data_IF_296946780825
#
_entry.id   IF_296946780825
#
_cell.length_a   1.000
_cell.length_b   1.000
_cell.length_c   1.000
_cell.angle_alpha   90.00
_cell.angle_beta   90.00
_cell.angle_gamma   90.00
#
_symmetry.space_group_name_H-M   'P 1'
#
loop_
_entity.id
_entity.type
_entity.pdbx_description
1 polymer ?
#
# COMPACT_ATOMS: atom_id res chain seq x y z
N UNK A 1 25.64 -71.81 30.95
CA UNK A 1 25.96 -71.75 29.18
C UNK A 1 25.26 -69.69 28.76
N UNK A 2 26.50 -68.97 29.23
CA UNK A 2 26.15 -67.54 28.85
C UNK A 2 26.99 -66.85 27.76
N UNK A 3 25.87 -66.48 26.72
CA UNK A 3 26.47 -65.45 25.41
C UNK A 3 26.43 -64.37 26.35
N UNK A 4 27.51 -64.57 25.46
CA UNK A 4 28.16 -62.97 25.71
C UNK A 4 28.03 -61.93 24.10
N UNK A 5 27.71 -60.89 23.69
CA UNK A 5 27.14 -60.27 22.85
C UNK A 5 28.49 -59.37 22.06
N UNK A 6 28.98 -59.56 21.59
CA UNK A 6 30.55 -58.26 20.94
C UNK A 6 29.79 -57.07 20.93
N UNK A 7 29.89 -56.11 20.95
CA UNK A 7 29.78 -54.89 20.46
C UNK A 7 30.92 -54.34 19.35
N UNK A 8 29.92 -53.65 17.99
CA UNK A 8 30.10 -53.51 17.09
C UNK A 8 31.00 -52.35 17.09
N UNK A 9 32.12 -51.75 17.41
CA UNK A 9 32.39 -50.21 17.10
C UNK A 9 32.54 -49.71 15.91
N UNK A 10 31.64 -48.76 15.41
CA UNK A 10 31.73 -48.19 14.12
C UNK A 10 33.60 -47.58 13.46
N UNK A 11 34.15 -47.74 12.79
CA UNK A 11 35.35 -47.03 12.58
C UNK A 11 35.20 -45.90 12.02
N UNK A 12 36.31 -45.07 12.53
CA UNK A 12 36.98 -43.30 12.36
C UNK A 12 36.03 -42.66 11.21
N UNK A 13 36.09 -43.77 10.26
CA UNK A 13 35.83 -43.39 8.93
C UNK A 13 34.48 -42.72 8.36
N UNK A 14 33.60 -43.98 9.27
CA UNK A 14 32.25 -43.10 9.41
C UNK A 14 31.85 -42.01 9.61
N UNK A 15 32.66 -41.28 10.43
CA UNK A 15 32.35 -40.49 11.35
C UNK A 15 32.84 -38.81 10.87
N UNK A 16 33.48 -38.89 10.03
CA UNK A 16 33.86 -37.81 8.86
C UNK A 16 32.31 -37.66 7.88
N UNK A 17 31.77 -38.98 7.66
CA UNK A 17 31.32 -38.81 6.73
C UNK A 17 29.74 -37.83 7.16
N UNK A 18 29.12 -38.37 8.34
CA UNK A 18 28.05 -37.80 9.10
C UNK A 18 28.13 -36.78 9.69
N UNK A 19 29.75 -36.24 9.90
CA UNK A 19 30.03 -35.12 10.49
C UNK A 19 30.00 -34.06 8.44
N UNK A 20 30.46 -34.10 7.50
CA UNK A 20 30.44 -33.59 6.45
C UNK A 20 28.87 -33.15 6.19
N UNK A 21 27.67 -34.27 6.03
CA UNK A 21 26.79 -33.85 5.55
C UNK A 21 25.47 -33.09 6.61
N UNK A 22 26.43 -33.35 7.99
CA UNK A 22 25.51 -32.25 9.09
C UNK A 22 25.85 -30.82 8.80
N UNK A 23 27.56 -30.52 8.61
CA UNK A 23 27.52 -29.37 8.26
C UNK A 23 27.22 -29.07 6.70
N UNK A 24 27.14 -29.56 5.72
CA UNK A 24 26.10 -28.96 4.27
C UNK A 24 24.46 -28.77 4.73
N UNK A 25 24.02 -29.40 5.82
CA UNK A 25 22.85 -29.21 6.18
C UNK A 25 22.60 -28.08 7.20
N UNK A 26 23.69 -27.67 7.90
CA UNK A 26 23.84 -26.40 8.32
C UNK A 26 24.12 -25.20 7.62
N UNK A 27 24.35 -25.79 6.24
CA UNK A 27 24.86 -24.04 5.32
C UNK A 27 23.99 -24.20 4.34
N UNK A 28 22.91 -25.19 4.08
CA UNK A 28 21.55 -24.47 3.91
C UNK A 28 20.51 -24.10 4.22
N UNK A 29 20.36 -24.02 5.35
CA UNK A 29 19.61 -23.23 6.37
C UNK A 29 19.96 -21.79 6.78
N UNK A 30 21.15 -21.52 6.40
CA UNK A 30 21.45 -20.00 6.76
C UNK A 30 20.81 -19.09 5.27
N UNK A 31 20.35 -19.67 4.49
CA UNK A 31 19.89 -18.98 3.06
C UNK A 31 18.84 -18.28 3.34
N UNK A 32 18.01 -18.48 4.07
CA UNK A 32 16.13 -18.42 3.62
C UNK A 32 15.84 -17.23 5.07
N UNK A 33 16.30 -16.33 5.64
CA UNK A 33 15.56 -14.83 6.02
C UNK A 33 16.79 -13.79 5.68
N UNK A 34 16.17 -13.33 4.53
CA UNK A 34 16.92 -11.92 4.11
C UNK A 34 16.52 -11.17 5.43
N UNK A 35 17.06 -10.15 6.28
CA UNK A 35 16.57 -9.40 7.58
C UNK A 35 15.17 -8.81 6.67
N UNK A 36 14.06 -8.58 7.07
CA UNK A 36 12.54 -7.20 6.85
C UNK A 36 13.47 -6.31 5.90
N UNK A 37 13.97 -5.63 6.37
CA UNK A 37 14.75 -4.89 5.57
C UNK A 37 15.23 -4.51 4.39
N UNK A 38 15.68 -5.82 3.81
CA UNK A 38 16.24 -6.07 2.51
C UNK A 38 15.19 -5.90 1.51
N UNK A 39 14.04 -5.76 1.90
CA UNK A 39 12.91 -5.25 0.91
C UNK A 39 12.12 -3.60 0.85
N UNK A 40 12.69 -3.13 1.75
CA UNK A 40 12.17 -1.86 1.95
C UNK A 40 12.17 -1.13 0.37
N UNK A 41 11.06 -0.39 0.34
CA UNK A 41 10.43 0.27 -0.96
C UNK A 41 10.00 -0.87 -2.17
N UNK A 42 10.36 -1.87 -2.45
CA UNK A 42 9.97 -2.93 -2.94
C UNK A 42 9.08 -3.29 -3.07
N UNK A 43 8.17 -3.10 -4.52
CA UNK A 43 6.76 -3.62 -4.56
C UNK A 43 6.27 -5.01 -4.41
N UNK A 44 5.47 -5.15 -3.90
CA UNK A 44 4.78 -6.86 -4.04
C UNK A 44 4.57 -7.17 -5.13
N UNK A 45 3.45 -6.05 -5.99
CA UNK A 45 2.85 -6.59 -8.08
C UNK A 45 3.74 -5.14 -8.37
N UNK A 46 2.92 -5.90 -9.79
CA UNK A 46 3.72 -4.58 -10.75
C UNK A 46 3.13 -4.39 -11.93
N UNK A 47 2.68 -3.52 -12.42
CA UNK A 47 2.17 -3.57 -13.73
C UNK A 47 1.56 -5.12 -14.53
N UNK A 48 2.28 -5.54 -14.76
CA UNK A 48 2.62 -6.86 -15.19
C UNK A 48 1.53 -8.31 -14.30
N UNK A 49 2.05 -8.22 -13.40
CA UNK A 49 0.82 -8.80 -12.54
C UNK A 49 -0.59 -8.05 -12.54
N UNK A 50 -0.78 -7.15 -12.72
CA UNK A 50 -2.19 -6.79 -12.66
C UNK A 50 -2.25 -5.35 -13.89
N UNK A 51 -2.70 -5.33 -14.52
CA UNK A 51 -2.98 -4.74 -16.00
C UNK A 51 -3.89 -3.92 -15.89
N UNK A 52 -3.86 -3.03 -15.39
CA UNK A 52 -5.01 -1.38 -15.32
C UNK A 52 -6.00 -1.12 -16.44
N UNK A 53 -5.01 -1.47 -17.72
CA UNK A 53 -5.48 -1.58 -18.78
C UNK A 53 -6.94 -2.07 -19.16
N UNK A 54 -6.46 -3.44 -19.09
CA UNK A 54 -7.82 -4.66 -19.04
C UNK A 54 -8.52 -4.32 -18.31
N UNK A 55 -8.79 -3.68 -16.80
CA UNK A 55 -9.75 -3.45 -15.50
C UNK A 55 -9.92 -1.98 -15.55
N UNK A 56 -9.94 -1.15 -15.92
CA UNK A 56 -10.43 0.53 -16.04
C UNK A 56 -10.57 0.82 -17.32
N UNK A 57 -12.14 1.08 -17.02
CA UNK A 57 -12.16 2.07 -18.48
C UNK A 57 -11.77 3.33 -18.83
N UNK A 58 -11.17 3.83 -20.04
CA UNK A 58 -10.75 5.33 -20.21
C UNK A 58 -10.66 6.33 -19.70
N UNK A 59 -10.62 7.08 -19.68
CA UNK A 59 -11.05 8.44 -18.81
C UNK A 59 -11.59 8.88 -19.89
N UNK A 60 -12.32 9.93 -19.15
CA UNK A 60 -13.91 10.67 -19.54
C UNK A 60 -12.78 11.77 -20.60
N UNK A 61 -13.69 12.02 -21.79
CA UNK A 61 -12.66 12.90 -23.06
C UNK A 61 -12.93 14.35 -22.19
N UNK A 62 -11.98 14.65 -22.86
CA UNK A 62 -11.48 16.21 -22.42
C UNK A 62 -12.99 17.62 -22.50
N UNK A 63 -13.52 17.11 -23.80
CA UNK A 63 -14.85 18.06 -24.30
C UNK A 63 -15.73 17.21 -23.74
N UNK A 64 -16.17 16.49 -23.30
CA UNK A 64 -17.33 15.60 -22.67
C UNK A 64 -18.14 16.55 -21.78
N UNK A 65 -19.45 16.15 -21.95
CA UNK A 65 -20.70 16.44 -21.11
C UNK A 65 -20.03 16.16 -18.93
N UNK A 66 -19.52 15.26 -19.11
CA UNK A 66 -18.69 14.69 -17.50
C UNK A 66 -17.70 15.78 -17.15
N UNK A 67 -16.72 15.90 -18.11
CA UNK A 67 -15.06 16.24 -17.86
C UNK A 67 -16.04 18.14 -17.65
N UNK A 68 -17.11 18.50 -18.59
CA UNK A 68 -17.65 20.07 -17.80
C UNK A 68 -17.86 20.27 -16.66
N UNK A 69 -18.71 18.65 -16.35
CA UNK A 69 -19.39 18.83 -15.35
C UNK A 69 -17.95 18.81 -13.80
N UNK A 70 -17.52 17.86 -13.93
CA UNK A 70 -16.33 17.96 -12.91
C UNK A 70 -15.68 19.42 -12.87
N UNK A 71 -15.19 19.47 -13.99
CA UNK A 71 -14.52 21.18 -14.15
C UNK A 71 -15.11 22.23 -12.91
N UNK A 72 -16.53 22.12 -13.24
CA UNK A 72 -17.58 23.08 -12.37
C UNK A 72 -17.49 22.67 -10.64
N UNK A 73 -17.75 21.32 -10.96
CA UNK A 73 -17.21 20.80 -9.25
C UNK A 73 -15.98 21.61 -8.69
N UNK A 74 -15.04 21.50 -9.52
CA UNK A 74 -13.72 21.94 -8.92
C UNK A 74 -14.02 23.65 -8.61
N UNK A 75 -14.55 24.09 -9.49
CA UNK A 75 -14.61 25.65 -10.01
C UNK A 75 -15.59 25.81 -8.62
N UNK A 76 -16.72 25.37 -7.91
CA UNK A 76 -17.86 25.69 -7.42
C UNK A 76 -16.93 25.34 -5.35
N UNK A 77 -16.10 24.18 -5.40
CA UNK A 77 -15.11 24.11 -4.65
C UNK A 77 -14.05 24.89 -4.13
N UNK A 78 -13.57 25.29 -5.20
CA UNK A 78 -12.32 26.37 -5.03
C UNK A 78 -13.03 27.61 -4.01
N UNK A 79 -14.36 28.03 -4.61
CA UNK A 79 -14.95 29.36 -3.90
C UNK A 79 -15.34 28.84 -2.74
N UNK A 80 -16.17 27.67 -2.67
CA UNK A 80 -16.39 27.27 -1.16
C UNK A 80 -15.31 26.57 -0.24
N UNK A 81 -14.11 26.31 -0.33
CA UNK A 81 -13.28 25.53 0.53
C UNK A 81 -12.71 26.78 2.06
N UNK A 82 -13.01 25.76 3.19
CA UNK A 82 -12.63 26.83 4.30
C UNK A 82 -11.16 26.48 3.99
N UNK A 83 -10.65 27.40 5.00
CA UNK A 83 -9.12 27.36 5.59
C UNK A 83 -8.34 25.84 6.03
N UNK A 84 -9.38 25.13 7.00
CA UNK A 84 -9.21 23.81 7.31
C UNK A 84 -9.08 22.60 6.29
N UNK A 85 -10.58 22.78 5.38
CA UNK A 85 -10.21 22.11 4.05
C UNK A 85 -8.88 22.19 3.02
N UNK A 86 -8.32 23.45 3.06
CA UNK A 86 -7.30 23.62 2.30
C UNK A 86 -6.00 23.08 3.23
N UNK A 87 -6.13 22.88 4.95
CA UNK A 87 -4.89 22.64 5.35
C UNK A 87 -4.69 20.95 5.16
N UNK A 88 -6.29 20.42 5.33
CA UNK A 88 -6.52 19.08 5.22
C UNK A 88 -6.00 18.55 3.55
N UNK A 89 -6.21 19.09 2.92
CA UNK A 89 -5.64 18.62 1.39
C UNK A 89 -4.70 18.42 1.25
N UNK A 90 -3.88 19.97 1.75
CA UNK A 90 -2.26 19.92 1.52
C UNK A 90 -1.68 18.78 2.51
N UNK A 91 -2.12 18.63 3.48
CA UNK A 91 -1.42 17.38 4.23
C UNK A 91 -1.74 16.38 4.13
N UNK A 92 -2.76 15.81 2.98
CA UNK A 92 -2.86 14.77 2.52
C UNK A 92 -2.40 14.53 0.64
N UNK A 93 -1.57 15.17 0.78
CA UNK A 93 -0.80 15.29 -0.14
C UNK A 93 0.93 14.58 0.15
N UNK A 94 0.86 14.19 1.32
CA UNK A 94 1.81 13.31 1.61
C UNK A 94 1.19 11.67 1.29
N UNK A 95 2.01 10.73 0.43
CA UNK A 95 1.36 9.20 0.28
C UNK A 95 1.93 8.60 1.73
N UNK A 96 1.53 8.24 2.69
CA UNK A 96 1.79 7.13 3.59
C UNK A 96 0.61 6.88 4.66
N UNK A 97 0.87 6.02 5.20
CA UNK A 97 -0.10 5.32 6.17
C UNK A 97 -0.40 5.90 7.64
N UNK A 98 0.62 7.11 8.06
CA UNK A 98 0.68 8.06 8.97
C UNK A 98 -0.70 9.15 9.11
N UNK A 99 -1.09 9.35 7.68
CA UNK A 99 -2.14 9.99 7.52
C UNK A 99 -3.37 9.58 8.24
N UNK A 100 -3.69 8.32 8.55
CA UNK A 100 -4.44 7.77 9.60
C UNK A 100 -4.42 8.17 11.01
N UNK A 101 -3.35 8.59 11.64
CA UNK A 101 -2.84 8.65 13.24
C UNK A 101 -3.97 9.67 13.64
N UNK A 102 -5.40 10.09 13.32
CA UNK A 102 -6.57 11.03 13.64
C UNK A 102 -7.15 9.96 14.10
N UNK A 103 -7.81 8.24 13.17
CA UNK A 103 -8.25 7.66 13.54
C UNK A 103 -7.44 6.54 14.47
N UNK A 104 -6.27 6.41 14.61
CA UNK A 104 -5.92 5.28 14.82
C UNK A 104 -5.02 5.79 15.95
N UNK A 105 -5.01 7.02 16.32
CA UNK A 105 -4.73 7.34 18.11
C UNK A 105 -3.06 7.51 18.02
N UNK A 106 -2.85 8.32 19.58
CA UNK A 106 -1.56 8.60 19.80
C UNK A 106 -0.29 7.52 19.64
N UNK A 107 -0.69 6.25 20.03
CA UNK A 107 0.17 5.24 19.86
C UNK A 107 0.57 4.91 18.58
N UNK A 108 -0.09 5.38 17.29
CA UNK A 108 0.30 4.98 16.20
C UNK A 108 1.23 6.04 15.52
N UNK A 109 2.39 5.94 16.06
CA UNK A 109 3.35 6.66 16.17
C UNK A 109 4.55 6.05 14.87
N UNK A 110 5.81 6.51 14.22
CA UNK A 110 6.28 5.78 13.48
C UNK A 110 7.22 5.00 13.89
N UNK A 111 8.23 5.90 14.96
CA UNK A 111 8.77 5.64 15.55
C UNK A 111 8.85 3.74 17.17
N UNK A 112 8.10 3.80 16.83
CA UNK A 112 7.21 2.88 17.52
C UNK A 112 6.79 1.55 16.92
N UNK A 113 6.55 2.07 15.35
CA UNK A 113 5.84 0.74 14.22
C UNK A 113 7.19 0.53 13.33
N UNK A 114 8.50 0.24 12.97
CA UNK A 114 9.50 -0.21 12.28
C UNK A 114 8.86 -1.17 11.16
N UNK A 115 8.29 -2.04 11.89
CA UNK A 115 7.80 -3.22 10.48
C UNK A 115 6.06 -2.35 9.73
N UNK A 116 5.36 -1.50 10.44
CA UNK A 116 4.68 -1.21 10.24
C UNK A 116 4.90 -0.17 9.05
N UNK A 117 5.51 0.49 9.37
CA UNK A 117 6.73 1.77 8.54
C UNK A 117 6.94 1.21 7.28
N UNK A 118 8.18 0.01 7.23
CA UNK A 118 8.65 -1.18 6.33
C UNK A 118 7.71 -1.46 5.34
N UNK A 119 6.24 -2.29 5.55
CA UNK A 119 5.29 -2.75 5.36
C UNK A 119 4.52 -1.49 4.32
N UNK A 120 4.11 -0.35 5.01
CA UNK A 120 3.36 0.67 4.33
C UNK A 120 4.09 1.01 3.22
N UNK A 121 5.67 1.20 3.32
CA UNK A 121 6.31 1.89 2.46
C UNK A 121 6.16 0.94 0.89
N UNK A 122 6.27 -0.14 1.22
CA UNK A 122 6.17 -1.20 -0.11
C UNK A 122 4.94 -1.29 -0.81
N UNK A 123 3.65 -1.30 0.32
CA UNK A 123 2.21 -1.30 -0.21
C UNK A 123 1.92 0.25 -1.12
N UNK A 124 3.43 1.38 -0.72
CA UNK A 124 3.27 2.88 -1.23
C UNK A 124 3.85 2.32 -2.85
N UNK A 125 4.92 1.63 -2.80
CA UNK A 125 5.88 1.52 -3.87
C UNK A 125 5.05 0.61 -4.88
N UNK A 126 4.04 -0.30 -4.29
CA UNK A 126 3.29 -1.68 -5.19
C UNK A 126 2.20 -0.12 -6.15
N UNK A 127 1.95 0.70 -5.54
CA UNK A 127 0.79 1.52 -6.23
C UNK A 127 1.64 2.46 -7.42
N UNK A 128 2.64 2.59 -6.84
CA UNK A 128 3.48 3.50 -7.98
C UNK A 128 3.71 2.32 -9.42
N UNK A 129 4.29 1.52 -8.73
CA UNK A 129 4.76 -0.08 -10.04
C UNK A 129 3.50 -0.34 -10.36
N UNK A 130 1.99 -0.10 -10.16
CA UNK A 130 0.78 -0.08 -10.85
C UNK A 130 -0.03 0.43 -11.52
N UNK A 131 0.21 1.63 -10.61
CA UNK A 131 -0.77 2.89 -11.28
C UNK A 131 0.24 4.20 -12.58
N UNK A 132 1.97 3.98 -12.08
CA UNK A 132 2.28 4.49 -12.89
C UNK A 132 2.28 4.55 -14.83
N UNK A 133 2.56 3.37 -15.07
CA UNK A 133 2.34 2.53 -16.61
C UNK A 133 1.06 3.15 -17.26
N UNK A 134 -0.28 2.96 -16.09
CA UNK A 134 -1.02 3.87 -16.44
C UNK A 134 -1.59 4.98 -16.93
N UNK A 135 -0.78 5.96 -16.21
CA UNK A 135 -0.97 6.99 -16.37
C UNK A 135 -0.06 7.42 -17.14
N UNK A 136 0.74 7.14 -18.15
CA UNK A 136 1.65 7.38 -18.69
C UNK A 136 1.21 7.30 -20.76
N UNK A 137 0.08 6.21 -19.94
CA UNK A 137 -0.83 5.91 -21.81
C UNK A 137 -1.83 6.99 -21.78
N UNK A 138 -2.69 7.07 -20.82
CA UNK A 138 -3.55 8.20 -21.11
C UNK A 138 -3.32 9.81 -21.05
N UNK A 139 -2.24 9.83 -20.33
CA UNK A 139 -1.68 11.31 -20.06
C UNK A 139 -2.95 12.14 -20.30
N UNK A 140 -4.02 11.91 -19.35
CA UNK A 140 -5.05 13.02 -19.38
C UNK A 140 -4.51 14.20 -18.67
N UNK A 141 -5.05 15.50 -19.31
CA UNK A 141 -4.55 16.60 -18.68
C UNK A 141 -5.11 17.14 -16.82
N UNK A 142 -4.56 17.47 -15.98
CA UNK A 142 -4.90 17.81 -14.63
C UNK A 142 -6.24 19.42 -14.92
N UNK A 143 -7.09 19.34 -14.32
CA UNK A 143 -7.83 19.95 -14.06
C UNK A 143 -6.85 21.66 -13.94
N UNK A 144 -5.75 22.23 -13.75
CA UNK A 144 -5.57 22.94 -14.27
C UNK A 144 -4.41 23.48 -14.94
N UNK A 145 -3.90 21.86 -16.32
CA UNK A 145 -3.54 22.54 -17.07
C UNK A 145 -4.59 22.26 -18.16
N UNK A 146 -6.25 21.98 -17.79
CA UNK A 146 -7.04 22.78 -19.16
C UNK A 146 -7.68 23.77 -18.93
N UNK A 147 -7.67 24.24 -17.74
CA UNK A 147 -8.17 25.69 -16.94
C UNK A 147 -7.17 26.49 -16.53
N UNK A 148 -6.94 27.28 -16.94
CA UNK A 148 -6.13 28.93 -15.91
C UNK A 148 -6.98 29.20 -14.31
N UNK A 149 -8.88 28.98 -14.47
CA UNK A 149 -9.22 29.23 -13.52
C UNK A 149 -9.05 28.83 -12.18
N UNK A 150 -8.64 27.11 -12.71
CA UNK A 150 -8.16 26.32 -11.28
C UNK A 150 -7.27 26.63 -10.96
N UNK A 151 -7.16 27.08 -9.63
CA UNK A 151 -5.95 27.63 -8.90
C UNK A 151 -5.66 26.70 -7.36
N UNK A 152 -5.03 25.34 -7.86
CA UNK A 152 -4.62 24.36 -6.98
C UNK A 152 -3.88 25.01 -5.45
N UNK A 153 -4.78 24.28 -4.58
CA UNK A 153 -4.29 24.23 -3.23
C UNK A 153 -3.08 23.56 -2.51
N UNK A 154 -2.36 22.96 -3.54
CA UNK A 154 -1.78 22.37 -3.31
C UNK A 154 -0.36 21.81 -4.23
N UNK A 155 1.26 21.44 -4.39
CA UNK A 155 1.71 21.35 -5.00
C UNK A 155 1.53 20.89 -6.45
N UNK A 156 1.42 21.42 -7.45
CA UNK A 156 1.71 20.57 -9.02
C UNK A 156 2.37 19.22 -9.02
N UNK A 157 2.22 18.33 -9.63
CA UNK A 157 2.52 17.03 -10.10
C UNK A 157 2.61 17.16 -11.88
N UNK A 158 3.70 16.83 -12.61
CA UNK A 158 4.05 16.36 -14.18
C UNK A 158 3.22 15.37 -14.56
N UNK A 159 2.69 14.38 -13.80
CA UNK A 159 1.86 13.12 -14.14
C UNK A 159 0.57 12.93 -14.68
N UNK A 160 0.03 12.72 -15.56
CA UNK A 160 -1.23 12.36 -16.08
C UNK A 160 -2.24 12.25 -15.19
N UNK A 161 -3.75 13.29 -14.82
CA UNK A 161 -4.86 13.11 -14.27
C UNK A 161 -4.84 11.42 -13.63
N UNK A 162 -5.42 10.88 -14.61
CA UNK A 162 -5.76 9.64 -14.47
C UNK A 162 -5.19 8.52 -14.35
N UNK A 163 -5.54 7.29 -13.74
CA UNK A 163 -6.24 7.67 -12.27
C UNK A 163 -5.61 8.10 -11.52
N UNK A 164 -6.23 8.81 -10.22
CA UNK A 164 -5.33 9.15 -9.42
C UNK A 164 -4.83 8.55 -8.57
N UNK A 165 -3.84 8.84 -8.42
CA UNK A 165 -2.44 7.93 -7.35
C UNK A 165 -2.51 8.04 -6.03
N UNK A 166 -2.76 9.42 -5.87
CA UNK A 166 -2.95 9.88 -4.48
C UNK A 166 -4.49 8.76 -3.71
N UNK A 167 -5.53 9.03 -4.47
CA UNK A 167 -7.01 8.36 -4.03
C UNK A 167 -6.20 7.11 -4.30
N UNK A 168 -5.91 6.27 -4.96
CA UNK A 168 -5.28 4.77 -5.08
C UNK A 168 -5.07 4.49 -4.11
N UNK A 169 -3.51 4.99 -3.29
CA UNK A 169 -2.70 5.20 -2.33
C UNK A 169 -3.84 5.28 -0.87
N UNK A 170 -4.69 6.28 -0.98
CA UNK A 170 -5.70 6.12 0.37
C UNK A 170 -6.24 5.21 0.36
N UNK A 171 -7.16 4.47 -0.81
CA UNK A 171 -7.96 3.67 -0.90
C UNK A 171 -7.33 1.97 -0.44
N UNK A 172 -6.36 1.85 -1.21
CA UNK A 172 -5.36 1.14 -1.02
C UNK A 172 -4.71 0.19 0.59
N UNK A 173 -4.36 1.91 1.08
CA UNK A 173 -3.86 1.88 2.41
C UNK A 173 -5.13 1.56 3.66
N UNK A 174 -6.20 2.14 3.57
CA UNK A 174 -7.31 2.20 4.19
C UNK A 174 -8.07 0.46 4.20
N UNK A 175 -7.94 -0.55 2.93
CA UNK A 175 -8.50 -1.39 2.97
C UNK A 175 -7.23 -2.24 4.09
N UNK A 176 -5.89 -2.19 3.74
CA UNK A 176 -5.09 -3.37 4.04
C UNK A 176 -5.34 -2.72 5.69
N UNK A 177 -4.79 -1.28 5.75
CA UNK A 177 -5.27 -1.02 7.59
C UNK A 177 -6.60 -1.54 7.96
N UNK A 178 -7.49 -1.34 7.40
CA UNK A 178 -8.89 -1.78 8.13
C UNK A 178 -8.85 -3.52 8.57
N UNK A 179 -7.98 -4.13 7.44
CA UNK A 179 -8.01 -5.68 7.82
C UNK A 179 -6.91 -5.70 8.71
N UNK A 180 -5.70 -4.88 9.46
CA UNK A 180 -5.08 -5.27 10.67
C UNK A 180 -5.77 -4.96 11.68
N UNK A 181 -6.94 -3.74 11.80
CA UNK A 181 -7.37 -3.24 12.81
C UNK A 181 -9.12 -3.23 12.96
N UNK A 182 -9.96 -4.76 12.34
CA UNK A 182 -11.05 -4.47 12.02
C UNK A 182 -11.63 -3.75 13.16
N UNK A 183 -11.58 -3.77 14.09
CA UNK A 183 -12.33 -2.47 15.16
C UNK A 183 -12.53 -1.20 15.08
N UNK A 184 -11.60 -0.61 14.25
CA UNK A 184 -11.77 0.88 13.29
C UNK A 184 -11.80 0.85 12.19
N UNK A 185 -12.06 -0.37 11.24
CA UNK A 185 -12.84 -0.27 10.02
C UNK A 185 -13.50 0.54 9.26
N UNK A 186 -14.45 0.64 10.20
CA UNK A 186 -15.44 2.30 9.75
C UNK A 186 -14.97 3.53 9.48
N UNK A 187 -14.10 3.68 10.70
CA UNK A 187 -13.31 5.28 10.67
C UNK A 187 -12.37 5.08 9.43
N UNK A 188 -11.40 4.11 9.10
CA UNK A 188 -10.50 3.83 8.69
C UNK A 188 -11.11 4.19 7.44
N UNK A 189 -11.79 3.27 6.77
CA UNK A 189 -12.57 3.39 5.58
C UNK A 189 -13.04 4.59 5.03
N UNK A 190 -13.81 5.19 5.87
CA UNK A 190 -14.28 6.76 5.99
C UNK A 190 -12.98 7.62 5.93
N UNK A 191 -12.12 7.73 6.75
CA UNK A 191 -10.86 8.62 6.15
C UNK A 191 -10.25 8.11 5.09
N UNK A 192 -9.96 7.04 4.60
CA UNK A 192 -9.82 6.41 3.42
C UNK A 192 -10.67 7.53 2.20
N UNK A 193 -11.96 7.72 1.98
CA UNK A 193 -12.73 8.07 1.22
C UNK A 193 -12.16 10.05 1.13
N UNK A 194 -12.42 10.38 2.45
CA UNK A 194 -12.00 11.56 2.84
C UNK A 194 -10.91 11.93 1.94
N UNK A 195 -9.73 10.90 2.46
CA UNK A 195 -8.28 11.63 1.90
C UNK A 195 -8.14 11.92 0.38
N UNK A 196 -8.97 10.54 -0.50
CA UNK A 196 -9.11 10.65 -2.03
C UNK A 196 -9.91 11.55 -2.29
N UNK A 197 -10.51 12.03 -1.54
CA UNK A 197 -11.98 13.27 -2.22
C UNK A 197 -11.14 14.53 -2.31
N UNK A 198 -10.08 14.52 -0.83
CA UNK A 198 -9.38 15.68 -0.85
C UNK A 198 -8.45 16.24 -2.29
N UNK A 199 -8.39 15.60 -3.36
CA UNK A 199 -7.66 15.53 -4.06
C UNK A 199 -8.57 16.53 -4.79
N UNK A 200 -10.05 16.52 -4.91
CA UNK A 200 -10.61 16.81 -6.01
C UNK A 200 -11.33 18.53 -5.07
N UNK A 201 -10.97 18.49 -4.04
CA UNK A 201 -10.79 19.63 -3.42
C UNK A 201 -9.85 20.88 -3.44
N UNK A 202 -8.66 19.58 -3.28
CA UNK A 202 -7.64 20.57 -3.84
C UNK A 202 -7.53 21.32 -5.30
N UNK A 203 -7.87 20.68 -6.12
CA UNK A 203 -8.28 21.34 -7.60
C UNK A 203 -6.97 19.96 -8.38
N UNK A 204 -6.94 19.21 -7.58
CA UNK A 204 -5.14 18.13 -8.49
C UNK A 204 -6.05 17.23 -9.82
N UNK A 205 -7.17 16.94 -9.16
CA UNK A 205 -7.92 15.80 -9.91
C UNK A 205 -9.26 15.97 -10.32
N UNK A 206 -9.45 15.29 -11.19
CA UNK A 206 -11.27 15.21 -11.71
C UNK A 206 -11.95 14.46 -10.62
N UNK A 207 -13.29 13.99 -10.35
CA UNK A 207 -14.09 13.33 -10.01
C UNK A 207 -14.04 11.75 -10.29
N UNK A 208 -13.60 11.44 -11.45
CA UNK A 208 -13.79 10.44 -12.58
C UNK A 208 -11.98 9.68 -11.84
N UNK A 209 -11.13 10.74 -12.18
CA UNK A 209 -9.72 10.04 -11.72
C UNK A 209 -9.67 9.94 -10.30
N UNK A 210 -9.91 10.16 -9.13
CA UNK A 210 -10.74 9.66 -7.93
C UNK A 210 -11.34 8.22 -7.91
N UNK A 211 -12.47 8.18 -8.37
CA UNK A 211 -13.42 7.15 -8.46
C UNK A 211 -12.05 6.14 -9.16
N UNK A 212 -11.96 6.40 -10.47
CA UNK A 212 -11.11 5.39 -11.10
C UNK A 212 -10.17 4.52 -9.84
N UNK A 213 -9.14 5.49 -9.21
CA UNK A 213 -7.91 5.64 -8.44
C UNK A 213 -8.61 4.85 -7.11
N UNK A 214 -10.07 4.98 -6.41
CA UNK A 214 -10.37 4.20 -5.56
C UNK A 214 -10.72 2.94 -6.33
N UNK A 215 -10.79 2.39 -7.42
CA UNK A 215 -11.12 0.99 -7.91
C UNK A 215 -9.62 0.33 -8.12
N UNK A 216 -8.91 1.31 -8.60
CA UNK A 216 -7.72 0.56 -8.77
C UNK A 216 -7.13 0.12 -6.99
N UNK A 217 -7.01 0.93 -6.33
CA UNK A 217 -6.96 0.74 -5.36
C UNK A 217 -7.41 -0.11 -4.27
N UNK A 218 -8.45 -0.63 -4.47
CA UNK A 218 -9.26 -1.82 -4.48
C UNK A 218 -9.22 -3.42 -5.05
N UNK A 219 -9.06 -2.98 -6.30
CA UNK A 219 -8.11 -4.14 -7.45
C UNK A 219 -6.74 -4.42 -6.86
N UNK A 220 -5.62 -3.54 -6.96
CA UNK A 220 -4.34 -3.62 -5.90
C UNK A 220 -4.45 -4.21 -4.39
N UNK A 221 -5.54 -4.35 -3.44
CA UNK A 221 -5.67 -4.44 -2.44
C UNK A 221 -6.10 -6.57 -2.23
N UNK A 222 -7.31 -6.54 -3.44
CA UNK A 222 -7.28 -7.99 -3.69
C UNK A 222 -6.13 -8.75 -3.96
N UNK A 223 -5.53 -8.23 -5.10
CA UNK A 223 -4.60 -8.82 -5.77
C UNK A 223 -3.19 -9.35 -4.82
N UNK A 224 -3.19 -8.19 -3.84
CA UNK A 224 -2.01 -8.75 -2.80
C UNK A 224 -2.16 -9.41 -1.57
N UNK A 225 -3.51 -10.30 -1.78
CA UNK A 225 -3.87 -10.95 -0.95
C UNK A 225 -3.36 -12.25 -1.43
N UNK A 226 -3.08 -12.80 -2.49
CA UNK A 226 -2.63 -13.40 -3.29
C UNK A 226 -1.05 -13.89 -3.40
N UNK A 227 -0.51 -12.88 -2.76
CA UNK A 227 1.41 -12.65 -2.89
C UNK A 227 1.54 -13.04 -1.18
N UNK A 228 2.23 -14.45 -1.45
CA UNK A 228 3.34 -15.28 0.03
C UNK A 228 3.84 -14.12 0.59
N UNK A 229 4.69 -13.11 -0.09
CA UNK A 229 5.41 -12.18 0.74
C UNK A 229 4.65 -11.41 0.91
N UNK A 230 3.87 -10.87 0.25
CA UNK A 230 2.41 -9.69 1.61
C UNK A 230 1.95 -10.43 2.23
N UNK A 231 1.63 -11.76 2.47
CA UNK A 231 0.56 -11.98 3.66
C UNK A 231 1.80 -12.52 4.84
N UNK A 232 3.20 -12.33 4.51
CA UNK A 232 4.00 -12.75 5.47
C UNK A 232 4.46 -11.50 6.34
N UNK A 233 4.46 -10.11 5.22
CA UNK A 233 5.01 -8.61 5.47
C UNK A 233 3.50 -8.49 6.12
N UNK A 234 2.55 -8.70 5.86
CA UNK A 234 1.14 -8.17 6.51
C UNK A 234 0.89 -8.74 8.10
N UNK A 235 1.15 -10.15 8.05
CA UNK A 235 1.10 -10.58 9.77
C UNK A 235 2.04 -9.77 10.45
N UNK A 236 3.33 -9.85 10.04
CA UNK A 236 4.73 -9.30 10.61
C UNK A 236 3.81 -7.68 11.13
N UNK A 237 3.83 -7.01 10.22
CA UNK A 237 2.98 -5.78 10.81
C UNK A 237 2.62 -6.06 11.36
N UNK A 238 1.20 -6.66 11.13
CA UNK A 238 -0.19 -6.57 11.61
C UNK A 238 0.15 -7.12 13.28
N UNK A 239 1.12 -7.71 13.85
CA UNK A 239 1.34 -8.11 15.31
C UNK A 239 1.58 -6.96 16.09
N UNK A 240 2.89 -6.48 15.30
CA UNK A 240 3.45 -5.37 16.01
C UNK A 240 2.55 -4.12 16.08
N UNK A 241 1.34 -3.71 15.36
CA UNK A 241 0.76 -2.84 15.23
C UNK A 241 -0.15 -2.80 16.88
N UNK A 242 -1.09 -3.95 16.15
CA UNK A 242 -1.61 -4.83 17.63
C UNK A 242 -1.23 -4.56 18.46
N UNK A 243 -0.20 -4.66 19.24
CA UNK A 243 0.29 -5.01 20.21
C UNK A 243 0.53 -3.57 20.54
N UNK A 244 1.50 -2.44 19.53
CA UNK A 244 1.57 -1.25 20.02
C UNK A 244 -0.03 -0.26 20.74
N UNK A 245 -1.05 -1.07 19.86
CA UNK A 245 -2.20 -0.56 20.29
C UNK A 245 -3.08 -0.77 21.09
N UNK A 246 -2.25 -1.66 22.14
CA UNK A 246 -2.83 -2.42 23.46
C UNK A 246 -3.93 -3.27 22.39
N UNK A 247 -4.02 -3.54 21.29
CA UNK A 247 -5.39 -4.91 20.95
C UNK A 247 -4.92 -6.04 21.07
N UNK A 248 -5.92 -6.94 21.31
CA UNK A 248 -5.49 -8.60 20.98
C UNK A 248 -4.55 -9.19 19.74
N UNK A 249 -4.35 -10.06 20.04
CA UNK A 249 -3.88 -10.65 18.73
C UNK A 249 -5.07 -11.13 17.89
N UNK A 250 -4.91 -11.27 16.75
CA UNK A 250 -5.90 -11.94 15.99
C UNK A 250 -5.43 -13.63 16.11
N UNK A 251 -6.68 -13.89 16.65
CA UNK A 251 -6.60 -15.71 16.14
C UNK A 251 -6.79 -15.98 14.93
N UNK A 252 -5.69 -16.78 13.98
CA UNK A 252 -5.91 -16.96 12.51
C UNK A 252 -7.08 -17.90 12.69
N UNK A 253 -8.16 -17.65 11.70
CA UNK A 253 -9.34 -18.91 11.32
C UNK A 253 -8.52 -19.89 10.23
#
# INVERSE_FOLDING_TARGET
MSRVFPTSSLTSSSRHLVALLARALLAFSLLASLPAWAHQGQPFIDAAQLDLLTLLAPPPANNSPQMQAELAEILSLQVTRTPAMVARAQADSVENVWRFGDVMGERFVKDKLPLTDAFFQRVGATEGAVVDPYKNVWKRPRPYDYSDLVKPATKLSHSGSYPSGHATNGTLTAIVLANMVPEKRAEIMARGLEYANNRVVAGVHYRSDVEAGRIAGTLIAARLQQQDDFRRAFEAARAELREVLGLPAMVGK
#
